data_IF_182182555168
#
_entry.id   IF_182182555168
#
_cell.length_a   1.000
_cell.length_b   1.000
_cell.length_c   1.000
_cell.angle_alpha   90.00
_cell.angle_beta   90.00
_cell.angle_gamma   90.00
#
_symmetry.space_group_name_H-M   'P 1'
#
loop_
_entity.id
_entity.type
_entity.pdbx_description
1 polymer ?
#
# COMPACT_ATOMS: atom_id res chain seq x y z
N UNK A 1 -12.20 17.35 13.87
CA UNK A 1 -11.51 16.55 12.75
C UNK A 1 -12.60 15.85 11.92
N UNK A 2 -12.30 16.09 10.58
CA UNK A 2 -13.06 15.66 9.14
C UNK A 2 -12.30 14.74 9.23
N UNK A 3 -12.69 13.35 9.90
CA UNK A 3 -13.07 11.84 9.71
C UNK A 3 -13.88 11.61 8.87
N UNK A 4 -13.05 11.27 7.49
CA UNK A 4 -13.22 10.62 6.43
C UNK A 4 -12.75 9.34 6.50
N UNK A 5 -13.35 8.08 7.17
CA UNK A 5 -12.76 6.88 7.47
C UNK A 5 -13.03 6.14 6.29
N UNK A 6 -12.13 6.01 5.49
CA UNK A 6 -11.80 4.94 4.53
C UNK A 6 -10.59 4.58 5.14
N UNK A 7 -10.86 3.98 6.10
CA UNK A 7 -9.50 2.50 6.67
C UNK A 7 -9.76 1.88 5.03
N UNK A 8 -8.22 1.06 4.42
CA UNK A 8 -7.96 0.94 2.88
C UNK A 8 -7.76 -0.89 3.97
N UNK A 9 -8.87 -1.40 4.17
CA UNK A 9 -8.00 -3.00 4.17
C UNK A 9 -7.85 -3.85 2.83
N UNK A 10 -6.79 -3.54 2.86
CA UNK A 10 -6.00 -4.69 2.17
C UNK A 10 -5.13 -5.83 2.38
N UNK A 11 -6.22 -6.91 1.96
CA UNK A 11 -5.88 -8.09 2.46
C UNK A 11 -5.29 -9.15 0.90
N UNK A 12 -4.26 -10.06 0.53
CA UNK A 12 -3.30 -10.47 -0.02
C UNK A 12 -4.76 -10.93 -0.43
N UNK A 13 -5.34 -11.67 -2.32
CA UNK A 13 -5.79 -12.40 -2.97
C UNK A 13 -5.79 -13.78 -2.51
N UNK A 14 -6.67 -14.38 -2.06
CA UNK A 14 -7.07 -15.98 -1.99
C UNK A 14 -5.86 -16.86 -2.64
N UNK A 15 -6.43 -16.43 -4.16
CA UNK A 15 -5.40 -17.16 -5.11
C UNK A 15 -4.11 -16.48 -5.82
N UNK A 16 -3.51 -16.17 -4.83
CA UNK A 16 -2.01 -15.56 -5.42
C UNK A 16 -0.76 -15.86 -4.84
N UNK A 17 -0.25 -16.73 -5.98
CA UNK A 17 1.10 -17.40 -5.69
C UNK A 17 1.95 -17.20 -5.45
N UNK A 18 1.39 -15.21 -5.24
CA UNK A 18 3.19 -14.61 -4.55
C UNK A 18 3.56 -14.40 -3.12
N UNK A 19 4.61 -15.31 -3.11
CA UNK A 19 5.18 -15.20 -1.88
C UNK A 19 5.69 -13.50 -1.24
N UNK A 20 4.91 -13.52 -0.33
CA UNK A 20 4.70 -12.06 0.07
C UNK A 20 4.72 -12.12 1.61
N UNK A 21 5.76 -11.65 2.12
CA UNK A 21 5.90 -11.35 3.78
C UNK A 21 5.28 -10.46 4.55
N UNK A 22 4.62 -10.86 5.17
CA UNK A 22 3.37 -9.22 5.83
C UNK A 22 3.67 -8.39 6.67
N UNK A 23 5.15 -8.25 7.33
CA UNK A 23 5.67 -7.27 7.99
C UNK A 23 6.23 -6.67 6.59
N UNK A 24 6.83 -7.11 5.66
CA UNK A 24 7.61 -6.32 4.75
C UNK A 24 6.11 -6.05 3.87
N UNK A 25 5.17 -6.55 3.62
CA UNK A 25 3.90 -5.90 3.31
C UNK A 25 3.22 -4.54 3.93
N UNK A 26 3.16 -4.39 5.33
CA UNK A 26 3.09 -3.74 6.50
C UNK A 26 3.88 -2.22 6.19
N UNK A 27 5.02 -2.56 5.90
CA UNK A 27 5.92 -1.06 5.44
C UNK A 27 5.96 -0.88 4.16
N UNK A 28 5.43 -1.51 3.20
CA UNK A 28 5.13 -0.78 1.87
C UNK A 28 4.09 -0.18 1.59
N UNK A 29 2.75 -0.44 2.82
CA UNK A 29 1.25 0.33 3.02
C UNK A 29 2.12 1.59 3.76
N UNK A 30 3.24 2.11 4.12
CA UNK A 30 3.50 3.48 4.10
C UNK A 30 3.88 4.13 3.58
N UNK A 31 4.66 3.60 2.44
CA UNK A 31 5.03 4.03 0.89
C UNK A 31 3.50 4.66 0.58
N UNK A 32 2.73 3.43 0.54
CA UNK A 32 1.61 3.62 -0.59
C UNK A 32 0.62 4.39 0.06
N UNK A 33 0.86 4.76 1.56
CA UNK A 33 0.04 6.10 2.75
C UNK A 33 0.76 7.33 1.85
N UNK A 34 2.24 7.66 1.58
CA UNK A 34 2.57 8.77 1.18
C UNK A 34 2.20 8.99 -0.29
N UNK A 35 2.17 7.80 -0.77
CA UNK A 35 1.61 7.79 -2.21
C UNK A 35 0.33 8.21 -2.37
N UNK A 36 -0.52 8.11 -1.68
CA UNK A 36 -1.94 7.81 -2.08
C UNK A 36 -2.00 9.87 -1.48
N UNK A 37 -1.38 10.24 -0.28
CA UNK A 37 -1.47 11.57 -0.09
C UNK A 37 -1.16 12.83 -1.09
N UNK A 38 0.03 12.52 -1.92
CA UNK A 38 0.14 13.15 -2.99
C UNK A 38 -0.22 12.80 -4.48
N UNK A 39 -1.24 11.75 -4.65
CA UNK A 39 -2.48 11.22 -5.56
C UNK A 39 -3.54 11.42 -5.00
N UNK A 40 -4.58 12.82 -4.30
CA UNK A 40 -5.08 12.87 -3.78
C UNK A 40 -6.05 14.54 -4.90
N UNK A 41 -7.19 14.32 -5.61
CA UNK A 41 -7.79 15.20 -5.81
C UNK A 41 -8.23 16.43 -4.19
N UNK A 42 -7.38 17.34 -4.99
CA UNK A 42 -7.81 18.59 -4.01
C UNK A 42 -9.56 19.54 -4.22
N UNK A 43 -10.26 18.69 -4.89
CA UNK A 43 -11.15 20.12 -5.31
C UNK A 43 -12.10 19.53 -4.46
N UNK A 44 -12.68 20.18 -3.60
CA UNK A 44 -14.00 20.28 -2.74
C UNK A 44 -13.52 18.85 -1.46
N UNK A 45 -13.17 17.93 -2.18
CA UNK A 45 -13.13 16.69 -1.04
C UNK A 45 -12.29 15.66 -1.51
N UNK A 46 -11.06 16.03 -0.26
CA UNK A 46 -9.92 15.58 -0.80
C UNK A 46 -10.08 13.78 -0.57
N UNK A 47 -9.65 13.17 -1.68
CA UNK A 47 -9.67 11.67 -2.52
C UNK A 47 -8.57 11.23 -3.10
N UNK A 48 -8.48 9.66 -2.78
CA UNK A 48 -7.23 9.36 -3.89
C UNK A 48 -7.95 9.01 -4.88
N UNK A 49 -7.66 9.20 -6.09
CA UNK A 49 -7.56 8.73 -6.89
C UNK A 49 -7.64 7.55 -7.45
N UNK A 50 -8.94 6.55 -7.44
CA UNK A 50 -9.09 5.63 -7.56
C UNK A 50 -8.41 4.83 -9.15
N UNK A 51 -8.49 5.24 -9.77
CA UNK A 51 -8.50 4.72 -11.09
C UNK A 51 -6.69 4.90 -11.25
N UNK A 52 -5.62 5.17 -10.57
CA UNK A 52 -4.02 5.95 -10.25
C UNK A 52 -4.13 4.78 -9.18
N UNK A 53 -5.26 4.19 -8.14
CA UNK A 53 -4.46 3.62 -7.15
C UNK A 53 -4.88 1.98 -7.36
N UNK A 54 -5.73 1.84 -8.46
CA UNK A 54 -5.63 0.42 -9.14
C UNK A 54 -4.57 0.14 -10.17
N UNK A 55 -3.68 0.89 -10.36
CA UNK A 55 -2.74 1.23 -11.17
C UNK A 55 -1.47 0.75 -10.36
N UNK A 56 -1.38 0.98 -9.22
CA UNK A 56 -0.13 1.52 -8.46
C UNK A 56 0.21 -0.12 -8.17
N UNK A 57 1.97 -0.22 -8.58
CA UNK A 57 2.88 -2.00 -8.35
C UNK A 57 3.24 -1.59 -7.13
N UNK A 58 2.98 -2.49 -5.94
CA UNK A 58 3.76 -2.86 -4.87
C UNK A 58 5.55 -3.29 -5.65
N UNK A 59 6.91 -2.49 -5.47
CA UNK A 59 8.30 -3.23 -5.83
C UNK A 59 8.26 -4.44 -4.91
N UNK A 60 7.90 -5.75 -5.60
CA UNK A 60 8.09 -7.12 -4.24
C UNK A 60 9.03 -7.95 -5.11
N UNK A 61 10.13 -8.27 -4.18
CA UNK A 61 10.94 -8.81 -4.73
C UNK A 61 11.36 -10.06 -3.90
N UNK A 62 12.27 -11.07 -4.31
CA UNK A 62 12.50 -12.69 -3.97
C UNK A 62 11.88 -12.28 -2.16
N UNK A 63 11.28 -13.33 -1.71
CA UNK A 63 11.31 -13.76 -0.57
C UNK A 63 12.40 -13.43 0.79
N UNK A 64 13.28 -13.78 0.37
CA UNK A 64 14.96 -14.21 1.07
C UNK A 64 14.79 -12.16 0.99
N UNK A 65 15.12 -11.53 0.17
CA UNK A 65 14.66 -10.34 0.46
C UNK A 65 14.00 -9.37 0.97
N UNK A 66 12.55 -9.49 0.83
CA UNK A 66 12.01 -9.61 1.74
C UNK A 66 11.72 -9.34 3.71
N UNK A 67 12.49 -10.34 3.33
CA UNK A 67 12.89 -10.50 4.94
C UNK A 67 14.32 -10.15 5.17
N UNK A 68 14.96 -9.68 4.91
CA UNK A 68 16.04 -9.42 4.81
C UNK A 68 15.81 -7.61 5.24
N UNK A 69 14.95 -6.78 4.52
CA UNK A 69 14.56 -5.95 4.59
C UNK A 69 13.60 -5.40 5.87
N UNK A 70 12.92 -6.34 6.15
CA UNK A 70 12.16 -6.74 7.39
C UNK A 70 13.12 -6.58 8.65
N UNK A 71 14.12 -7.47 8.60
CA UNK A 71 15.28 -7.67 9.84
C UNK A 71 15.66 -6.07 10.28
N UNK A 72 15.96 -5.00 9.15
CA UNK A 72 16.49 -3.77 9.29
C UNK A 72 15.77 -3.19 9.67
N UNK A 73 13.97 -3.52 9.02
CA UNK A 73 13.28 -2.16 9.73
C UNK A 73 12.40 -2.68 11.08
#
# INVERSE_FOLDING_TARGET
SLANQRFTFLSKKANCDLALDMKFFFYQCFLLGEWCKKNTNVSGFASVDMTAFKKYKFPIPPLEIQQEIVKIL
#
